data_IF_636746534992
#
_entry.id   IF_636746534992
#
_cell.length_a   1.000
_cell.length_b   1.000
_cell.length_c   1.000
_cell.angle_alpha   90.00
_cell.angle_beta   90.00
_cell.angle_gamma   90.00
#
_symmetry.space_group_name_H-M   'P 1'
#
loop_
_entity.id
_entity.type
_entity.pdbx_description
1 polymer ?
#
# COMPACT_ATOMS: atom_id res chain seq x y z
N UNK A 1 42.30 -53.28 29.09
CA UNK A 1 43.00 -52.71 27.91
C UNK A 1 42.91 -53.36 26.44
N UNK A 2 42.92 -54.44 25.83
CA UNK A 2 42.29 -54.49 24.47
C UNK A 2 41.22 -53.43 23.83
N UNK A 3 40.33 -54.03 24.67
CA UNK A 3 38.76 -52.93 24.51
C UNK A 3 38.91 -51.49 23.95
N UNK A 4 39.72 -51.06 25.28
CA UNK A 4 40.06 -49.25 24.89
C UNK A 4 40.86 -49.07 23.33
N UNK A 5 42.12 -49.95 22.84
CA UNK A 5 42.87 -49.89 21.81
C UNK A 5 41.54 -50.08 21.00
N UNK A 6 40.89 -50.84 20.83
CA UNK A 6 39.98 -51.23 19.58
C UNK A 6 39.16 -49.84 19.07
N UNK A 7 38.72 -49.23 20.49
CA UNK A 7 37.83 -47.78 19.90
C UNK A 7 38.66 -46.68 19.83
N UNK A 8 39.88 -46.64 20.34
CA UNK A 8 40.83 -45.31 19.46
C UNK A 8 41.37 -45.54 18.28
N UNK A 9 41.47 -46.73 17.59
CA UNK A 9 41.55 -47.23 15.88
C UNK A 9 40.52 -46.96 15.34
N UNK A 10 39.26 -47.34 15.74
CA UNK A 10 37.83 -46.82 14.91
C UNK A 10 37.49 -45.16 15.03
N UNK A 11 37.69 -44.86 16.41
CA UNK A 11 38.17 -43.23 16.47
C UNK A 11 38.67 -42.85 15.33
N UNK A 12 40.27 -43.34 15.00
CA UNK A 12 41.20 -42.84 13.93
C UNK A 12 41.31 -43.00 12.86
N UNK A 13 40.14 -44.19 12.54
CA UNK A 13 39.91 -44.71 11.01
C UNK A 13 38.19 -43.57 10.77
N UNK A 14 37.84 -42.97 11.35
CA UNK A 14 36.56 -41.97 11.01
C UNK A 14 37.24 -40.69 10.47
N UNK A 15 38.41 -40.13 10.40
CA UNK A 15 38.68 -39.25 10.05
C UNK A 15 39.38 -38.98 9.05
N UNK A 16 38.90 -39.66 8.04
CA UNK A 16 39.68 -39.14 6.29
C UNK A 16 37.95 -39.50 5.45
N UNK A 17 37.26 -39.25 5.53
CA UNK A 17 36.29 -38.95 4.69
C UNK A 17 35.98 -37.73 4.68
N UNK A 18 36.27 -36.25 4.29
CA UNK A 18 36.04 -35.41 3.77
C UNK A 18 34.95 -35.87 3.09
N UNK A 19 33.68 -36.07 3.53
CA UNK A 19 32.67 -36.15 2.35
C UNK A 19 32.39 -34.47 1.81
N UNK A 20 32.83 -34.31 0.46
CA UNK A 20 32.37 -33.13 -0.20
C UNK A 20 31.48 -32.76 0.27
N UNK A 21 31.18 -31.07 0.95
CA UNK A 21 29.64 -30.56 0.99
C UNK A 21 29.25 -30.17 -0.05
N UNK A 22 28.61 -31.68 -0.53
CA UNK A 22 27.38 -31.59 -1.77
C UNK A 22 26.61 -30.24 -1.27
N UNK A 23 26.64 -29.20 -1.61
CA UNK A 23 26.21 -27.73 -1.20
C UNK A 23 24.86 -27.75 -2.06
N UNK A 24 24.06 -28.19 -0.65
CA UNK A 24 22.16 -28.20 -1.02
C UNK A 24 21.84 -27.14 -1.72
N UNK A 25 20.81 -27.50 -2.54
CA UNK A 25 20.51 -26.45 -3.57
C UNK A 25 19.05 -25.79 -2.70
N UNK A 26 19.35 -24.39 -2.36
CA UNK A 26 18.34 -23.56 -1.30
C UNK A 26 18.30 -22.36 -2.35
N UNK A 27 16.99 -21.50 -1.92
CA UNK A 27 16.50 -20.83 -2.05
C UNK A 27 16.91 -19.47 -1.23
N UNK A 28 17.08 -18.29 -1.74
CA UNK A 28 17.42 -17.18 -0.57
C UNK A 28 16.66 -16.44 -1.26
N UNK A 29 16.71 -15.18 -0.21
CA UNK A 29 15.48 -13.90 0.24
C UNK A 29 16.09 -12.48 0.75
N UNK A 30 16.76 -12.29 -0.26
CA UNK A 30 17.77 -10.77 0.10
C UNK A 30 16.98 -10.05 0.92
N UNK A 31 15.55 -10.05 1.03
CA UNK A 31 14.49 -9.40 1.72
C UNK A 31 13.15 -9.94 1.83
N UNK A 32 12.81 -10.16 3.73
CA UNK A 32 11.67 -10.47 3.79
C UNK A 32 10.60 -10.10 3.95
N UNK A 33 10.60 -8.97 3.97
CA UNK A 33 9.05 -7.84 4.11
C UNK A 33 9.50 -7.05 3.02
N UNK A 34 8.25 -6.66 2.34
CA UNK A 34 8.34 -5.34 2.13
C UNK A 34 6.65 -4.58 2.30
N UNK A 35 6.84 -3.27 2.09
CA UNK A 35 5.65 -2.30 2.46
C UNK A 35 5.71 -1.17 1.23
N UNK A 36 4.35 -1.20 0.91
CA UNK A 36 4.30 -0.59 -0.16
C UNK A 36 3.27 -0.05 -0.62
N UNK A 37 2.80 1.12 -0.63
CA UNK A 37 1.96 1.93 -1.03
C UNK A 37 0.96 1.24 -2.05
N UNK A 38 -0.77 1.37 -1.89
CA UNK A 38 -1.41 1.41 -2.40
C UNK A 38 -1.72 1.95 -3.56
N UNK A 39 -2.19 0.85 -5.00
CA UNK A 39 -2.11 1.68 -6.31
C UNK A 39 -0.91 1.52 -6.83
N UNK A 40 0.48 1.92 -6.06
CA UNK A 40 2.25 1.24 -6.78
C UNK A 40 2.40 -0.16 -7.27
N UNK A 41 3.41 0.07 -7.76
CA UNK A 41 4.07 -1.12 -7.47
C UNK A 41 5.16 -2.02 -7.29
N UNK A 42 5.37 -3.22 -7.29
CA UNK A 42 5.98 -3.98 -5.99
C UNK A 42 7.25 -4.66 -7.01
N UNK A 43 8.31 -5.07 -6.51
CA UNK A 43 9.29 -5.87 -7.25
C UNK A 43 9.62 -7.47 -6.02
N UNK A 44 9.33 -7.93 -5.95
CA UNK A 44 10.15 -9.25 -5.20
C UNK A 44 10.92 -10.07 -5.59
N UNK A 45 11.86 -10.71 -4.52
CA UNK A 45 12.91 -11.74 -5.51
C UNK A 45 13.26 -12.56 -4.71
N UNK A 46 13.43 -13.90 -5.28
CA UNK A 46 14.24 -14.77 -4.55
C UNK A 46 15.25 -15.11 -5.28
N UNK A 47 16.61 -15.91 -5.25
CA UNK A 47 17.93 -16.09 -5.79
C UNK A 47 18.17 -17.47 -5.33
N UNK A 48 18.46 -18.35 -6.63
CA UNK A 48 18.83 -19.49 -6.72
C UNK A 48 20.30 -20.09 -6.99
N UNK A 49 20.83 -21.09 -6.73
CA UNK A 49 22.31 -21.49 -7.16
C UNK A 49 22.09 -21.79 -8.41
N UNK A 50 22.92 -21.02 -9.20
CA UNK A 50 23.42 -21.49 -10.99
C UNK A 50 25.01 -22.10 -10.62
N UNK A 51 24.60 -23.01 -11.40
CA UNK A 51 26.46 -23.88 -12.14
C UNK A 51 26.34 -23.38 -13.46
N UNK A 52 26.74 -22.59 -14.40
CA UNK A 52 27.15 -22.43 -15.62
C UNK A 52 25.69 -22.00 -15.81
N UNK A 53 25.40 -22.66 -17.17
CA UNK A 53 24.44 -21.84 -18.29
C UNK A 53 22.86 -23.27 -17.64
N UNK A 54 21.95 -21.89 -17.23
CA UNK A 54 20.59 -22.43 -16.89
C UNK A 54 19.37 -22.64 -18.20
N UNK A 55 18.94 -24.41 -18.32
CA UNK A 55 18.20 -24.75 -18.98
C UNK A 55 17.13 -24.26 -18.41
N UNK A 56 16.09 -23.29 -18.80
CA UNK A 56 15.07 -23.12 -18.97
C UNK A 56 14.08 -23.83 -18.77
N UNK A 57 13.95 -24.63 -19.44
CA UNK A 57 13.20 -25.95 -19.79
C UNK A 57 13.04 -26.86 -18.72
N UNK A 58 13.90 -27.01 -17.37
CA UNK A 58 14.10 -27.81 -16.55
C UNK A 58 13.74 -26.75 -15.55
N UNK A 59 13.83 -25.38 -15.23
CA UNK A 59 13.58 -24.53 -14.53
C UNK A 59 11.85 -24.42 -14.26
N UNK A 60 11.62 -24.90 -13.09
CA UNK A 60 10.29 -24.80 -12.79
C UNK A 60 9.80 -23.29 -11.17
N UNK A 61 9.21 -22.21 -11.26
CA UNK A 61 9.07 -21.11 -10.80
C UNK A 61 8.15 -20.53 -10.22
N UNK A 62 7.44 -20.91 -8.58
CA UNK A 62 6.28 -20.89 -8.54
C UNK A 62 5.85 -19.68 -7.50
N UNK A 63 5.34 -18.44 -7.86
CA UNK A 63 4.98 -17.45 -6.83
C UNK A 63 3.43 -18.08 -6.69
N UNK A 64 3.05 -18.01 -4.79
CA UNK A 64 1.75 -18.17 -4.16
C UNK A 64 1.87 -17.38 -3.17
N UNK A 65 0.41 -16.58 -3.29
CA UNK A 65 0.09 -15.67 -1.97
C UNK A 65 -0.43 -16.65 -0.93
N UNK A 66 -0.31 -17.11 0.30
CA UNK A 66 -0.68 -17.35 1.22
C UNK A 66 -1.62 -16.36 2.07
N UNK A 67 -2.58 -16.08 2.36
CA UNK A 67 -3.22 -14.91 3.22
C UNK A 67 -3.84 -16.21 4.35
N UNK A 68 -3.02 -14.95 5.45
CA UNK A 68 -3.99 -15.56 6.98
C UNK A 68 -5.36 -15.96 6.67
N UNK A 69 -6.26 -16.54 7.14
CA UNK A 69 -7.52 -16.90 7.28
C UNK A 69 -8.25 -17.93 5.75
N UNK A 70 -7.61 -17.31 4.86
CA UNK A 70 -8.11 -18.20 3.35
C UNK A 70 -7.79 -19.84 3.34
N UNK A 71 -8.33 -20.57 3.09
CA UNK A 71 -8.32 -21.84 2.80
C UNK A 71 -7.57 -22.51 2.03
N UNK A 72 -7.41 -21.32 0.40
CA UNK A 72 -6.89 -21.94 -0.20
C UNK A 72 -5.49 -20.70 -0.82
N UNK A 73 -4.09 -21.29 -1.48
CA UNK A 73 -3.55 -20.40 -1.05
C UNK A 73 -3.97 -19.66 -3.26
N UNK A 74 -3.46 -18.47 -3.80
CA UNK A 74 -3.92 -18.21 -5.06
C UNK A 74 -2.36 -18.09 -5.83
N UNK A 75 -2.59 -19.18 -6.66
CA UNK A 75 -1.14 -18.74 -7.80
C UNK A 75 -1.45 -17.11 -8.18
N UNK A 76 -0.06 -16.92 -7.92
CA UNK A 76 0.10 -15.37 -8.31
C UNK A 76 0.70 -15.29 -10.12
N UNK A 77 2.27 -16.55 -9.89
CA UNK A 77 2.84 -16.55 -11.00
C UNK A 77 3.26 -17.93 -11.34
N UNK A 78 3.14 -18.61 -12.33
CA UNK A 78 3.88 -20.06 -12.32
C UNK A 78 4.78 -20.39 -13.75
N UNK A 79 6.41 -20.29 -13.95
CA UNK A 79 7.10 -20.32 -14.76
C UNK A 79 7.66 -21.44 -14.97
N UNK A 80 7.12 -22.91 -16.41
CA UNK A 80 7.49 -24.27 -16.23
C UNK A 80 7.72 -24.18 -17.75
N UNK A 81 8.62 -25.62 -18.19
CA UNK A 81 8.99 -25.60 -19.39
C UNK A 81 9.22 -24.24 -20.16
N UNK A 82 10.01 -23.71 -19.71
CA UNK A 82 10.59 -22.04 -20.71
C UNK A 82 9.42 -21.28 -20.66
N UNK A 83 8.20 -21.67 -20.48
CA UNK A 83 7.06 -20.24 -20.65
C UNK A 83 6.16 -20.58 -19.49
N UNK A 84 5.63 -19.12 -19.35
CA UNK A 84 4.43 -18.76 -18.68
C UNK A 84 3.40 -19.63 -18.48
N UNK A 85 2.78 -20.21 -17.38
CA UNK A 85 1.97 -21.29 -17.14
C UNK A 85 0.09 -20.13 -17.12
N UNK A 86 -0.45 -19.50 -18.28
CA UNK A 86 -1.65 -18.48 -17.90
C UNK A 86 -2.49 -19.15 -17.14
N UNK A 87 -3.47 -20.13 -17.86
CA UNK A 87 -4.51 -20.83 -17.36
C UNK A 87 -4.42 -21.23 -15.93
N UNK A 88 -3.08 -21.11 -14.93
CA UNK A 88 -3.38 -21.58 -13.42
C UNK A 88 -3.20 -20.18 -12.42
N UNK A 89 -2.86 -19.36 -13.27
CA UNK A 89 -2.91 -17.83 -12.16
C UNK A 89 -4.23 -17.33 -12.04
N UNK A 90 -4.12 -16.76 -10.82
CA UNK A 90 -5.76 -16.56 -10.20
C UNK A 90 -5.96 -15.26 -10.67
N UNK A 91 -6.83 -14.45 -11.06
CA UNK A 91 -8.00 -13.87 -12.09
C UNK A 91 -7.64 -12.69 -11.61
N UNK A 92 -6.52 -12.40 -9.81
CA UNK A 92 -6.41 -10.81 -9.18
C UNK A 92 -5.29 -10.90 -9.73
N UNK A 93 -4.70 -11.47 -10.04
CA UNK A 93 -3.00 -11.24 -10.70
C UNK A 93 -2.86 -11.01 -12.09
N UNK A 94 -3.80 -11.82 -12.98
CA UNK A 94 -3.97 -11.84 -14.31
C UNK A 94 -4.12 -10.12 -14.81
N UNK A 95 -2.47 -10.14 -15.84
CA UNK A 95 -2.59 -8.76 -16.04
C UNK A 95 -1.61 -7.89 -15.50
N UNK A 96 -1.69 -8.18 -14.19
CA UNK A 96 -1.12 -8.00 -13.27
C UNK A 96 0.63 -7.98 -12.62
N UNK A 97 0.59 -9.50 -12.33
CA UNK A 97 1.53 -9.97 -11.77
C UNK A 97 2.21 -10.67 -13.10
N UNK A 98 3.98 -10.34 -13.33
CA UNK A 98 4.96 -10.82 -14.28
C UNK A 98 6.13 -10.99 -13.30
N UNK A 99 6.65 -11.99 -14.42
CA UNK A 99 8.46 -12.96 -13.85
C UNK A 99 9.19 -12.05 -14.57
N UNK A 100 10.47 -11.78 -14.77
CA UNK A 100 11.14 -11.02 -15.45
C UNK A 100 12.47 -12.19 -15.93
N UNK A 101 11.93 -12.96 -17.13
CA UNK A 101 12.50 -13.83 -17.30
C UNK A 101 14.15 -14.06 -17.52
N UNK A 102 14.17 -12.76 -18.44
CA UNK A 102 16.02 -12.31 -18.49
C UNK A 102 16.86 -12.36 -17.09
N UNK A 103 16.45 -12.20 -15.99
CA UNK A 103 17.23 -12.41 -14.70
C UNK A 103 17.29 -13.77 -14.46
N UNK A 104 16.66 -14.92 -14.88
CA UNK A 104 16.27 -16.24 -14.62
C UNK A 104 17.69 -17.39 -14.77
N UNK A 105 18.00 -16.60 -16.13
CA UNK A 105 19.61 -17.41 -16.12
C UNK A 105 20.59 -16.81 -15.48
N UNK A 106 20.52 -15.49 -14.42
CA UNK A 106 21.35 -15.06 -13.39
C UNK A 106 21.18 -15.70 -11.90
N UNK A 107 19.94 -16.94 -11.67
CA UNK A 107 19.59 -17.59 -10.82
C UNK A 107 18.67 -16.82 -9.89
N UNK A 108 17.71 -15.63 -10.50
CA UNK A 108 17.46 -14.57 -9.95
C UNK A 108 15.83 -14.56 -10.50
N UNK A 109 14.98 -14.92 -9.67
CA UNK A 109 13.29 -15.16 -9.40
C UNK A 109 12.44 -13.79 -9.24
N UNK A 110 12.40 -12.96 -9.94
CA UNK A 110 11.95 -11.30 -9.80
C UNK A 110 10.31 -11.68 -10.57
N UNK A 111 9.56 -11.57 -9.49
CA UNK A 111 8.05 -11.40 -9.18
C UNK A 111 7.70 -9.75 -9.60
N UNK A 112 7.22 -8.96 -11.02
CA UNK A 112 6.47 -7.74 -9.92
C UNK A 112 5.46 -7.32 -10.65
N UNK A 113 4.73 -6.94 -9.29
CA UNK A 113 3.28 -7.05 -9.35
C UNK A 113 2.63 -5.52 -9.43
N UNK A 114 1.82 -5.11 -10.20
CA UNK A 114 1.76 -3.63 -10.91
C UNK A 114 0.09 -3.36 -10.02
N UNK A 115 -0.10 -1.99 -10.12
CA UNK A 115 -1.27 -1.67 -9.76
C UNK A 115 -2.15 -2.75 -8.01
N UNK A 116 -0.90 -2.54 -7.16
CA UNK A 116 -1.11 -2.80 -5.84
C UNK A 116 -2.53 -3.06 -4.74
N UNK A 117 -3.25 -3.62 -4.46
CA UNK A 117 -4.43 -3.74 -3.74
C UNK A 117 -3.84 -4.05 -2.40
N UNK A 118 -5.01 -4.10 -1.78
CA UNK A 118 -5.40 -4.45 0.03
C UNK A 118 -5.22 -5.51 -0.01
N UNK A 119 -5.66 -6.56 -0.87
CA UNK A 119 -5.80 -8.00 -0.89
C UNK A 119 -4.80 -8.63 -1.57
N UNK A 120 -3.70 -7.81 -2.14
CA UNK A 120 -2.48 -8.65 -2.30
C UNK A 120 -1.73 -9.03 -1.09
N UNK A 121 -1.68 -7.74 0.09
CA UNK A 121 -1.10 -7.93 1.42
C UNK A 121 -1.12 -9.63 1.55
N UNK A 122 -0.01 -9.97 2.30
CA UNK A 122 -0.13 -11.53 3.00
C UNK A 122 1.52 -11.67 2.66
N UNK A 123 2.04 -13.33 2.82
CA UNK A 123 2.83 -14.09 2.74
C UNK A 123 3.06 -15.06 1.01
N UNK A 124 3.60 -14.32 0.31
CA UNK A 124 3.84 -15.10 -0.72
C UNK A 124 5.46 -16.07 -1.02
N UNK A 125 4.97 -17.34 -1.25
CA UNK A 125 5.34 -17.89 -0.89
C UNK A 125 6.62 -18.35 -2.46
N UNK A 126 7.62 -18.32 -2.55
CA UNK A 126 8.38 -18.30 -3.87
C UNK A 126 9.09 -19.47 -3.84
N UNK A 127 8.65 -20.63 -5.26
CA UNK A 127 9.51 -22.00 -4.71
C UNK A 127 10.56 -22.04 -6.44
N UNK A 128 11.07 -22.64 -5.86
CA UNK A 128 12.21 -22.61 -7.54
C UNK A 128 12.31 -24.70 -7.72
N UNK A 129 12.35 -25.14 -8.35
CA UNK A 129 12.67 -26.30 -8.79
C UNK A 129 14.05 -26.34 -10.13
N UNK A 130 15.16 -26.39 -9.89
CA UNK A 130 15.89 -26.42 -10.42
C UNK A 130 17.20 -27.54 -9.75
N UNK A 131 17.26 -29.02 -10.14
CA UNK A 131 18.02 -29.95 -10.01
C UNK A 131 18.21 -29.93 -8.50
N UNK A 132 17.09 -30.10 -7.71
CA UNK A 132 16.81 -29.73 -6.56
C UNK A 132 15.80 -28.80 -6.30
N UNK A 133 15.02 -28.70 -5.09
CA UNK A 133 13.93 -28.20 -4.81
C UNK A 133 13.90 -27.55 -3.38
N UNK A 134 13.72 -26.51 -3.60
CA UNK A 134 13.09 -25.24 -2.04
C UNK A 134 12.66 -24.73 -2.06
N UNK A 135 11.90 -23.73 -0.96
CA UNK A 135 11.37 -22.27 -1.33
C UNK A 135 11.78 -21.63 -0.06
N UNK A 136 10.95 -20.31 -0.11
CA UNK A 136 11.07 -19.45 1.08
C UNK A 136 9.56 -18.93 0.59
N UNK A 137 9.90 -18.13 1.82
CA UNK A 137 8.24 -16.78 2.33
C UNK A 137 8.47 -15.71 2.24
N UNK A 138 8.05 -14.67 1.42
CA UNK A 138 8.37 -12.91 1.69
C UNK A 138 7.08 -12.68 2.24
N UNK A 139 6.85 -11.68 3.32
CA UNK A 139 5.62 -10.79 3.55
C UNK A 139 5.83 -9.44 2.41
N UNK A 140 4.59 -9.25 2.08
CA UNK A 140 4.13 -8.24 1.68
C UNK A 140 3.20 -7.25 2.82
N UNK A 141 3.49 -6.25 2.83
CA UNK A 141 2.48 -5.31 3.54
C UNK A 141 2.19 -4.04 2.66
N UNK A 142 0.49 -3.45 2.73
CA UNK A 142 -0.08 -2.75 2.13
C UNK A 142 -0.25 -1.76 2.91
N UNK A 143 -0.22 -0.23 2.45
CA UNK A 143 -0.69 0.68 3.37
C UNK A 143 -0.99 1.46 2.14
N UNK A 144 -2.49 2.82 2.74
CA UNK A 144 -2.53 3.69 1.75
C UNK A 144 -2.65 4.94 3.16
N UNK A 145 -2.10 5.87 2.42
CA UNK A 145 -1.62 7.33 2.88
C UNK A 145 -2.87 7.94 2.95
N UNK A 146 -3.59 8.39 3.98
CA UNK A 146 -4.64 9.70 3.73
C UNK A 146 -4.10 11.02 3.42
N UNK A 147 -3.43 11.04 2.16
CA UNK A 147 -2.71 12.48 1.84
C UNK A 147 -4.17 12.96 0.88
N UNK A 148 -4.89 12.57 0.60
CA UNK A 148 -6.03 13.42 -0.33
C UNK A 148 -7.20 13.64 0.41
N UNK A 149 -6.88 14.51 1.01
CA UNK A 149 -7.91 15.10 1.99
C UNK A 149 -9.23 16.06 1.15
N UNK A 150 -9.93 15.63 0.70
CA UNK A 150 -11.14 16.35 0.20
C UNK A 150 -11.80 17.35 1.94
N UNK A 151 -11.83 18.78 1.16
CA UNK A 151 -12.85 19.46 2.81
C UNK A 151 -13.64 20.47 1.83
N UNK A 152 -14.88 20.36 3.13
CA UNK A 152 -15.64 21.59 2.86
C UNK A 152 -16.16 21.84 4.05
N UNK A 153 -16.55 23.29 4.07
CA UNK A 153 -17.71 24.58 4.67
C UNK A 153 -18.93 24.83 4.00
N UNK A 154 -19.34 24.60 5.31
CA UNK A 154 -21.02 24.96 5.44
C UNK A 154 -21.53 25.89 6.61
N UNK A 155 -22.03 27.01 5.84
CA UNK A 155 -23.41 27.59 6.75
C UNK A 155 -24.44 26.99 6.96
N UNK A 156 -24.52 26.95 8.57
CA UNK A 156 -26.14 26.10 8.40
C UNK A 156 -27.00 27.46 8.58
N UNK A 157 -28.45 27.43 7.79
CA UNK A 157 -28.98 28.22 6.77
C UNK A 157 -29.79 28.55 8.89
N UNK A 158 -30.32 29.87 9.19
CA UNK A 158 -30.77 30.29 10.48
C UNK A 158 -30.05 30.15 11.90
N UNK A 159 -28.91 29.58 11.63
CA UNK A 159 -28.03 29.13 12.61
C UNK A 159 -26.99 30.24 12.66
N UNK A 160 -25.88 30.43 13.47
CA UNK A 160 -24.64 31.01 13.85
C UNK A 160 -23.79 30.10 13.76
N UNK A 161 -23.93 28.65 13.32
CA UNK A 161 -23.03 27.46 13.35
C UNK A 161 -22.59 27.45 11.86
N UNK A 162 -21.34 26.77 11.66
CA UNK A 162 -20.64 26.40 10.42
C UNK A 162 -20.42 24.66 10.94
N UNK A 163 -20.51 24.25 9.37
CA UNK A 163 -20.18 22.33 9.32
C UNK A 163 -18.64 21.96 8.70
N UNK A 164 -17.99 21.72 9.12
CA UNK A 164 -16.20 21.74 8.97
C UNK A 164 -16.56 20.55 8.64
N UNK A 165 -16.20 19.86 6.99
CA UNK A 165 -15.88 18.11 6.87
C UNK A 165 -14.50 18.15 6.34
N UNK A 166 -13.81 16.96 6.82
CA UNK A 166 -12.74 16.28 6.18
C UNK A 166 -13.03 14.98 5.45
N UNK A 167 -12.71 14.52 4.65
CA UNK A 167 -12.95 13.51 4.42
C UNK A 167 -12.04 12.89 3.56
N UNK A 168 -10.87 11.58 3.70
CA UNK A 168 -9.74 11.10 2.94
C UNK A 168 -10.03 9.28 3.02
N UNK A 169 -9.12 8.78 2.52
CA UNK A 169 -9.74 7.58 1.88
C UNK A 169 -7.87 7.08 2.30
N UNK A 170 -8.20 5.82 2.96
CA UNK A 170 -6.46 5.34 3.38
C UNK A 170 -6.45 3.58 4.21
N UNK A 171 -5.36 3.12 4.65
CA UNK A 171 -5.57 1.75 5.50
C UNK A 171 -4.37 1.79 5.65
N UNK A 172 -3.98 1.56 7.13
CA UNK A 172 -4.82 1.05 7.99
C UNK A 172 -6.12 2.34 8.58
N UNK A 173 -7.30 1.84 9.18
CA UNK A 173 -8.03 2.73 9.69
C UNK A 173 -7.42 4.13 10.73
N UNK A 174 -7.53 5.42 10.36
CA UNK A 174 -6.94 6.47 11.09
C UNK A 174 -7.89 6.29 11.94
N UNK A 175 -7.31 7.18 12.97
CA UNK A 175 -8.09 8.40 13.95
C UNK A 175 -7.94 9.56 13.05
N UNK A 176 -9.45 10.29 13.62
CA UNK A 176 -9.25 11.56 13.09
C UNK A 176 -9.42 12.76 14.59
N UNK A 177 -8.84 13.81 14.31
CA UNK A 177 -8.85 14.78 15.82
C UNK A 177 -8.64 16.49 14.78
N UNK A 178 -9.59 16.97 15.44
CA UNK A 178 -9.41 18.93 15.18
C UNK A 178 -8.64 19.37 16.15
N UNK A 179 -7.81 20.03 15.95
CA UNK A 179 -6.81 20.85 16.17
C UNK A 179 -7.10 22.37 15.80
N UNK A 180 -6.98 23.35 17.13
CA UNK A 180 -7.13 24.88 17.22
C UNK A 180 -6.37 25.15 18.41
N UNK A 181 -5.35 26.33 18.47
CA UNK A 181 -4.49 26.43 19.34
C UNK A 181 -5.30 26.91 20.75
N UNK A 182 -6.20 27.33 21.19
CA UNK A 182 -7.31 27.85 21.62
C UNK A 182 -8.31 26.76 22.69
N UNK A 183 -8.91 25.94 22.01
CA UNK A 183 -10.27 25.25 22.03
C UNK A 183 -10.19 23.79 21.81
N UNK A 184 -11.02 23.42 23.00
CA UNK A 184 -11.08 21.88 22.74
C UNK A 184 -12.35 21.86 21.92
N UNK A 185 -12.09 20.75 20.95
CA UNK A 185 -13.32 20.92 20.28
C UNK A 185 -13.62 19.14 20.08
N UNK A 186 -12.99 18.16 20.71
CA UNK A 186 -13.49 16.85 20.98
C UNK A 186 -15.51 17.31 20.86
N UNK A 187 -16.21 17.91 21.77
CA UNK A 187 -17.59 17.27 22.24
C UNK A 187 -18.41 17.84 20.55
N UNK A 188 -17.94 18.51 19.70
CA UNK A 188 -18.52 18.92 18.76
C UNK A 188 -18.30 17.91 16.82
N UNK A 189 -17.25 17.27 17.41
CA UNK A 189 -16.87 15.80 16.30
C UNK A 189 -17.46 15.03 15.75
N UNK A 190 -17.81 14.49 14.94
CA UNK A 190 -18.79 13.06 15.30
C UNK A 190 -17.45 13.09 13.15
N UNK A 191 -17.32 11.37 13.85
CA UNK A 191 -16.17 10.59 12.95
C UNK A 191 -16.97 9.59 12.25
N UNK A 192 -17.26 9.37 11.11
CA UNK A 192 -17.82 7.84 10.64
C UNK A 192 -16.53 7.39 9.70
N UNK A 193 -16.56 5.97 9.23
CA UNK A 193 -16.30 5.62 7.76
C UNK A 193 -16.86 4.56 7.44
N UNK A 194 -16.34 4.44 6.41
CA UNK A 194 -16.53 3.24 5.56
C UNK A 194 -15.55 2.56 4.84
N UNK A 195 -16.10 1.16 3.90
CA UNK A 195 -14.99 0.44 3.36
C UNK A 195 -15.22 0.59 2.12
N UNK A 196 -14.73 0.55 1.22
CA UNK A 196 -14.65 1.12 0.04
C UNK A 196 -14.80 -0.47 -1.00
N UNK A 197 -14.98 -1.15 -2.08
CA UNK A 197 -14.49 -1.90 -2.75
C UNK A 197 -13.08 -2.61 -3.02
N UNK A 198 -12.58 -1.59 -2.99
CA UNK A 198 -10.68 -2.26 -2.62
C UNK A 198 -10.11 -2.18 -1.53
N UNK A 199 -11.21 -2.43 -0.22
CA UNK A 199 -10.60 -2.48 1.04
C UNK A 199 -10.21 -1.72 1.67
N UNK A 200 -10.21 0.06 0.97
CA UNK A 200 -9.71 0.88 1.63
C UNK A 200 -10.96 1.53 2.95
N UNK A 201 -10.37 2.17 3.92
CA UNK A 201 -11.30 3.22 4.87
C UNK A 201 -11.82 4.46 3.84
N UNK A 202 -12.86 4.82 3.93
CA UNK A 202 -13.39 6.17 3.91
C UNK A 202 -13.27 6.68 4.56
N UNK A 203 -12.97 7.72 5.75
CA UNK A 203 -13.13 8.22 6.68
C UNK A 203 -13.80 9.51 6.37
N UNK A 204 -14.86 9.78 7.18
CA UNK A 204 -15.36 11.18 6.77
C UNK A 204 -14.91 11.66 8.56
N UNK A 205 -14.90 12.87 8.82
CA UNK A 205 -14.87 13.70 10.35
C UNK A 205 -15.40 15.39 9.99
N UNK A 206 -17.05 15.18 10.39
CA UNK A 206 -17.50 16.45 10.51
C UNK A 206 -17.31 17.15 11.93
N UNK A 207 -16.76 18.65 12.20
CA UNK A 207 -16.79 19.32 13.28
C UNK A 207 -17.97 20.58 12.72
N UNK A 208 -19.28 20.36 14.28
CA UNK A 208 -20.16 21.30 14.06
C UNK A 208 -20.23 22.54 15.17
N UNK A 209 -20.33 23.68 14.80
CA UNK A 209 -19.58 24.79 16.10
C UNK A 209 -20.05 25.99 15.54
N UNK A 210 -19.74 26.70 16.32
CA UNK A 210 -19.56 28.72 15.98
C UNK A 210 -18.16 28.80 16.10
N UNK A 211 -17.61 29.11 15.16
CA UNK A 211 -16.20 28.91 14.49
C UNK A 211 -15.96 30.98 15.20
N UNK A 212 -14.48 31.12 15.45
CA UNK A 212 -14.09 32.64 15.49
C UNK A 212 -13.76 32.85 14.18
N UNK A 213 -13.55 33.62 13.72
CA UNK A 213 -13.59 34.38 12.50
C UNK A 213 -12.27 35.00 12.37
N UNK A 214 -11.60 34.47 13.27
CA UNK A 214 -10.09 34.74 13.07
C UNK A 214 -8.87 33.74 13.69
N UNK A 215 -9.79 32.25 13.26
CA UNK A 215 -9.06 31.05 14.32
C UNK A 215 -8.53 30.24 12.85
N UNK A 216 -7.23 29.51 12.84
CA UNK A 216 -7.40 28.38 12.43
C UNK A 216 -7.82 27.05 12.58
N UNK A 217 -8.50 26.40 11.64
CA UNK A 217 -8.80 24.92 12.59
C UNK A 217 -8.50 23.93 11.49
N UNK A 218 -7.67 22.71 11.57
CA UNK A 218 -6.88 21.53 11.42
C UNK A 218 -7.48 20.75 11.71
N UNK A 219 -8.15 19.59 10.87
CA UNK A 219 -8.17 18.30 10.73
C UNK A 219 -6.87 17.55 10.47
N UNK A 220 -6.90 16.65 11.29
CA UNK A 220 -5.78 15.23 11.13
C UNK A 220 -5.82 13.62 11.13
N UNK A 221 -5.24 13.45 10.17
CA UNK A 221 -5.67 11.53 10.33
C UNK A 221 -4.13 11.04 11.05
N UNK A 222 -4.85 10.54 11.90
CA UNK A 222 -3.55 10.42 12.48
C UNK A 222 -3.26 8.43 12.39
N UNK A 223 -2.55 7.79 11.80
CA UNK A 223 -2.34 6.34 11.74
C UNK A 223 -1.50 5.79 12.78
N UNK A 224 -1.71 5.43 13.73
CA UNK A 224 -1.27 4.94 14.62
C UNK A 224 -0.20 3.59 14.34
N UNK A 225 -0.51 2.60 13.26
CA UNK A 225 -0.05 1.56 13.04
C UNK A 225 1.26 1.99 11.78
N UNK A 226 0.90 3.47 11.36
CA UNK A 226 2.21 3.80 10.29
C UNK A 226 3.24 5.07 11.12
N UNK A 227 2.72 5.29 12.83
CA UNK A 227 3.31 6.52 12.95
C UNK A 227 3.37 7.87 12.14
N UNK A 228 1.80 7.83 11.82
CA UNK A 228 2.37 9.02 10.47
C UNK A 228 0.77 9.54 10.60
N UNK A 229 0.85 11.14 10.30
CA UNK A 229 -0.11 11.95 9.91
C UNK A 229 -0.16 12.49 8.86
N UNK A 230 -1.29 13.30 8.75
CA UNK A 230 -1.54 13.85 7.53
C UNK A 230 -2.99 14.68 7.30
N UNK A 231 -2.54 16.12 7.04
CA UNK A 231 -3.33 17.34 7.55
C UNK A 231 -4.64 18.45 7.03
N UNK A 232 -5.61 19.05 7.19
CA UNK A 232 -5.93 19.88 5.83
C UNK A 232 -6.04 21.14 6.76
N UNK A 233 -5.85 22.26 6.41
CA UNK A 233 -5.95 23.41 7.49
C UNK A 233 -7.33 24.37 6.85
N UNK A 234 -7.63 24.80 7.28
CA UNK A 234 -9.39 25.75 7.12
C UNK A 234 -9.09 27.04 7.63
N UNK A 235 -8.53 27.97 6.69
CA UNK A 235 -8.71 29.57 7.25
C UNK A 235 -10.40 30.13 6.87
N UNK A 236 -10.63 30.49 7.78
CA UNK A 236 -12.23 31.02 7.93
C UNK A 236 -12.05 32.37 6.74
N UNK A 237 -10.60 32.96 7.28
CA UNK A 237 -10.52 33.98 6.24
C UNK A 237 -10.98 34.13 5.02
N UNK A 238 -10.71 32.82 4.30
CA UNK A 238 -10.98 32.39 3.24
C UNK A 238 -11.95 31.48 2.44
N UNK A 239 -13.00 30.98 3.18
CA UNK A 239 -14.21 30.43 3.04
C UNK A 239 -15.17 31.55 2.80
N UNK A 240 -15.04 32.59 2.86
CA UNK A 240 -16.13 33.45 2.39
C UNK A 240 -16.04 34.45 1.17
N UNK A 241 -14.71 33.65 0.80
CA UNK A 241 -14.17 34.61 -0.68
C UNK A 241 -14.77 33.51 -2.14
N UNK A 242 -15.21 32.21 -1.27
CA UNK A 242 -16.20 31.41 -2.21
C UNK A 242 -16.98 31.53 -2.75
N UNK A 243 -18.04 32.04 -1.96
CA UNK A 243 -19.71 32.43 -2.22
C UNK A 243 -19.91 33.88 -1.77
N UNK A 244 -19.21 34.36 -1.82
CA UNK A 244 -19.87 36.13 -1.86
C UNK A 244 -18.87 36.84 -3.47
N UNK A 245 -19.78 37.13 -4.27
CA UNK A 245 -19.42 38.00 -5.09
C UNK A 245 -18.79 36.77 -6.87
N UNK A 246 -19.63 35.96 -6.97
CA UNK A 246 -20.34 36.20 -8.30
C UNK A 246 -21.23 36.57 -9.00
N UNK A 247 -21.46 37.38 -8.58
CA UNK A 247 -22.61 38.60 -8.74
C UNK A 247 -21.69 39.67 -9.58
N UNK A 248 -21.82 39.94 -10.93
CA UNK A 248 -20.32 41.19 -11.43
C UNK A 248 -21.39 42.30 -11.01
N UNK A 249 -20.45 42.89 -9.97
CA UNK A 249 -20.83 44.47 -9.84
C UNK A 249 -19.98 45.16 -11.01
N UNK A 250 -19.66 45.03 -12.00
CA UNK A 250 -19.63 45.15 -13.43
C UNK A 250 -20.52 44.90 -13.80
N UNK A 251 -21.35 44.10 -14.05
CA UNK A 251 -22.81 44.21 -15.23
C UNK A 251 -23.76 44.57 -14.86
N UNK A 252 -23.85 45.31 -13.50
CA UNK A 252 -24.52 46.36 -13.22
C UNK A 252 -24.25 47.83 -12.92
N UNK A 253 -22.95 47.82 -13.47
CA UNK A 253 -22.29 49.73 -13.31
C UNK A 253 -22.34 49.58 -14.98
N UNK A 254 -22.54 48.27 -15.97
CA UNK A 254 -22.22 48.78 -17.05
C UNK A 254 -23.83 48.56 -17.42
N UNK A 255 -24.34 48.16 -17.51
CA UNK A 255 -26.06 48.63 -17.52
C UNK A 255 -26.62 49.51 -16.94
N UNK A 256 -26.26 50.30 -15.67
CA UNK A 256 -27.11 51.51 -15.55
C UNK A 256 -26.01 52.77 -16.39
N UNK A 257 -24.72 52.34 -16.89
CA UNK A 257 -24.29 53.87 -17.63
C UNK A 257 -24.67 53.59 -19.15
N UNK A 258 -25.06 52.41 -19.78
CA UNK A 258 -25.86 51.93 -20.72
C UNK A 258 -27.47 52.78 -20.91
N UNK A 259 -27.92 52.72 -19.69
CA UNK A 259 -29.47 53.06 -19.05
C UNK A 259 -29.33 54.57 -19.50
N UNK A 260 -28.22 55.36 -19.13
CA UNK A 260 -28.32 56.63 -19.06
C UNK A 260 -27.76 57.51 -20.30
N UNK A 261 -27.17 56.87 -21.03
CA UNK A 261 -27.11 56.99 -22.20
C UNK A 261 -27.99 56.83 -23.21
N UNK A 262 -28.93 56.21 -23.06
CA UNK A 262 -30.13 56.07 -23.71
C UNK A 262 -31.37 56.76 -23.82
N UNK A 263 -31.32 57.50 -22.59
CA UNK A 263 -31.89 58.47 -21.96
C UNK A 263 -30.99 59.75 -22.26
N UNK A 264 -30.08 60.31 -22.41
CA UNK A 264 -29.55 61.64 -23.03
C UNK A 264 -29.39 61.55 -24.86
N UNK A 265 -29.95 60.42 -24.84
CA UNK A 265 -29.97 60.64 -27.08
C UNK A 265 -31.84 60.87 -27.09
#
# INVERSE_FOLDING_TARGET
LLLLLHEHILMKQMKLFSFPYIALFTVEVPQQLYTVEYGSNVTMECRFPVNGSVDLRLLTVVWEQKRQGLLKSKEVYTFRNGKALRPSQHPDYVGRASLLHSELKLGRAILQITNVKITDAGSYLCLIDYQGVDYKYIALEVRASYKRINTHVMKIPREDKFVFMCQSEGFPLAEVFWQNENFNLSGFVNTTYTLTADGLYNVTSILTFKPNMSENYTCVFWNKELNGETSAHFSTLGSYDLKLVRGSVHTYIMFCIFLYILILE
#
